data_IF_982363261019
#
_entry.id   IF_982363261019
#
_cell.length_a   1.000
_cell.length_b   1.000
_cell.length_c   1.000
_cell.angle_alpha   90.00
_cell.angle_beta   90.00
_cell.angle_gamma   90.00
#
_symmetry.space_group_name_H-M   'P 1'
#
loop_
_entity.id
_entity.type
_entity.pdbx_description
1 polymer ?
#
# COMPACT_ATOMS: atom_id res chain seq x y z
N UNK A 1 -35.04 40.71 -35.23
CA UNK A 1 -34.39 41.40 -34.55
C UNK A 1 -33.61 42.33 -33.92
N UNK A 2 -33.13 43.13 -33.92
CA UNK A 2 -31.42 43.24 -33.38
C UNK A 2 -31.55 44.03 -31.79
N UNK A 3 -30.93 43.97 -31.15
CA UNK A 3 -30.19 44.52 -29.82
C UNK A 3 -29.08 43.75 -29.30
N UNK A 4 -27.73 44.01 -28.77
CA UNK A 4 -27.44 45.83 -28.64
C UNK A 4 -25.73 45.51 -28.47
N UNK A 5 -24.86 46.45 -28.43
CA UNK A 5 -23.30 46.76 -28.34
C UNK A 5 -23.10 46.85 -26.72
N UNK A 6 -21.65 46.34 -26.77
CA UNK A 6 -21.10 46.23 -25.55
C UNK A 6 -20.65 47.79 -25.11
N UNK A 7 -21.02 48.05 -23.81
CA UNK A 7 -20.02 48.85 -23.05
C UNK A 7 -19.44 48.18 -21.77
N UNK A 8 -17.97 47.99 -21.81
CA UNK A 8 -17.60 47.98 -20.37
C UNK A 8 -17.36 48.66 -19.34
N UNK A 9 -17.52 48.57 -18.14
CA UNK A 9 -16.90 49.62 -17.38
C UNK A 9 -16.01 48.79 -15.95
N UNK A 10 -14.67 49.17 -15.88
CA UNK A 10 -14.44 49.02 -15.30
C UNK A 10 -14.81 49.07 -13.70
N UNK A 11 -13.80 48.66 -12.47
CA UNK A 11 -14.61 48.68 -11.13
C UNK A 11 -13.96 47.56 -10.27
N UNK A 12 -12.93 47.64 -9.60
CA UNK A 12 -12.32 46.66 -8.80
C UNK A 12 -13.01 47.16 -7.20
N UNK A 13 -13.60 45.77 -6.77
CA UNK A 13 -13.81 45.78 -5.47
C UNK A 13 -13.80 44.18 -4.65
N UNK A 14 -12.80 44.21 -3.88
CA UNK A 14 -12.58 42.80 -3.11
C UNK A 14 -13.73 42.48 -2.54
N UNK A 15 -13.53 41.27 -2.30
CA UNK A 15 -15.52 40.33 -1.86
C UNK A 15 -14.44 38.76 -1.85
N UNK A 16 -14.25 37.97 -0.67
CA UNK A 16 -14.09 36.97 -0.37
C UNK A 16 -15.03 36.10 -2.04
N UNK A 17 -14.84 35.25 -2.54
CA UNK A 17 -15.32 34.51 -3.20
C UNK A 17 -14.62 32.90 -2.99
N UNK A 18 -14.92 32.20 -2.25
CA UNK A 18 -14.62 31.11 -3.05
C UNK A 18 -14.94 30.18 -4.05
N UNK A 19 -14.25 29.77 -4.89
CA UNK A 19 -14.44 29.44 -6.42
C UNK A 19 -13.82 28.14 -6.15
N UNK A 20 -14.07 27.30 -7.76
CA UNK A 20 -14.28 25.96 -7.22
C UNK A 20 -12.77 24.91 -7.67
N UNK A 21 -12.83 24.24 -6.92
CA UNK A 21 -12.22 22.89 -6.73
C UNK A 21 -12.80 21.67 -7.91
N UNK A 22 -12.63 22.23 -9.34
CA UNK A 22 -13.19 20.80 -10.25
C UNK A 22 -11.86 21.37 -10.96
N UNK A 23 -10.80 20.21 -10.88
CA UNK A 23 -11.08 18.82 -11.75
C UNK A 23 -10.37 17.32 -11.00
N UNK A 24 -11.21 17.37 -9.80
CA UNK A 24 -11.17 16.12 -9.58
C UNK A 24 -11.89 14.93 -10.24
N UNK A 25 -10.45 14.24 -10.99
CA UNK A 25 -11.42 13.00 -11.85
C UNK A 25 -11.35 11.98 -10.81
N UNK A 26 -13.00 11.32 -11.50
CA UNK A 26 -13.84 10.28 -10.54
C UNK A 26 -13.12 9.29 -10.51
N UNK A 27 -13.07 8.07 -9.47
CA UNK A 27 -12.71 6.97 -9.29
C UNK A 27 -11.37 6.10 -9.34
N UNK A 28 -10.24 7.15 -9.16
CA UNK A 28 -8.81 6.36 -8.91
C UNK A 28 -8.94 5.60 -7.96
N UNK A 29 -8.85 4.63 -7.04
CA UNK A 29 -8.62 4.04 -5.91
C UNK A 29 -7.22 3.73 -6.14
N UNK A 30 -6.38 4.97 -6.10
CA UNK A 30 -4.72 4.41 -5.78
C UNK A 30 -4.60 3.48 -4.45
N UNK A 31 -4.10 2.30 -4.59
CA UNK A 31 -3.96 1.40 -3.83
C UNK A 31 -2.94 2.16 -2.46
N UNK A 32 -3.19 2.54 -1.20
CA UNK A 32 -2.65 2.82 -0.33
C UNK A 32 -1.29 2.36 -0.40
N UNK A 33 -0.23 2.64 -0.46
CA UNK A 33 1.09 2.36 -0.03
C UNK A 33 1.05 2.48 1.50
N UNK A 34 1.49 1.42 2.68
CA UNK A 34 1.60 1.45 3.87
C UNK A 34 2.57 3.02 4.02
N UNK A 35 1.75 3.79 4.88
CA UNK A 35 1.81 5.05 4.87
C UNK A 35 2.95 4.72 6.42
N UNK A 36 4.14 3.81 6.49
CA UNK A 36 4.55 3.27 7.55
C UNK A 36 4.56 4.32 8.67
N UNK A 37 3.65 4.02 9.63
CA UNK A 37 4.36 3.94 11.12
C UNK A 37 5.45 2.85 11.06
N UNK A 38 5.76 2.45 10.50
CA UNK A 38 7.65 1.72 10.64
C UNK A 38 8.68 2.71 10.02
N UNK A 39 9.38 2.38 10.76
CA UNK A 39 10.44 3.41 10.58
C UNK A 39 11.68 3.45 9.39
N UNK A 40 11.00 3.81 8.46
CA UNK A 40 11.55 3.84 7.33
C UNK A 40 11.06 5.61 6.74
N UNK A 41 12.09 6.76 6.51
CA UNK A 41 11.55 8.08 5.72
C UNK A 41 11.64 7.37 4.09
N UNK A 42 10.50 7.87 3.37
CA UNK A 42 10.69 7.33 1.86
C UNK A 42 10.41 8.43 1.14
N UNK A 43 11.51 8.82 0.41
CA UNK A 43 11.81 9.70 -1.16
C UNK A 43 11.51 8.94 -2.41
N UNK A 44 10.41 9.54 -3.06
CA UNK A 44 10.02 9.27 -4.38
C UNK A 44 10.32 9.99 -5.28
N UNK A 45 10.70 9.38 -6.39
CA UNK A 45 11.10 10.31 -7.70
C UNK A 45 10.71 9.40 -8.96
N UNK A 46 9.65 10.32 -9.50
CA UNK A 46 9.23 9.32 -10.83
C UNK A 46 10.10 9.14 -11.74
N UNK A 47 10.28 8.12 -12.52
CA UNK A 47 11.03 7.51 -13.31
C UNK A 47 10.76 7.18 -14.46
N UNK A 48 10.95 7.42 -15.85
CA UNK A 48 10.67 7.18 -16.84
C UNK A 48 10.88 5.55 -16.97
N UNK A 49 9.69 4.79 -18.17
CA UNK A 49 9.77 3.33 -17.83
C UNK A 49 10.89 2.42 -18.30
N UNK A 50 12.02 3.25 -19.50
CA UNK A 50 12.88 2.58 -19.84
C UNK A 50 13.94 3.48 -19.33
N UNK A 51 14.42 4.13 -18.59
CA UNK A 51 14.88 4.51 -17.48
C UNK A 51 15.84 4.00 -16.13
N UNK A 52 16.92 3.38 -16.51
CA UNK A 52 17.68 1.97 -15.60
C UNK A 52 17.77 3.15 -13.98
N UNK A 53 17.12 2.47 -13.01
CA UNK A 53 16.99 3.01 -11.56
C UNK A 53 18.31 2.66 -11.16
N UNK A 54 18.72 3.76 -9.84
CA UNK A 54 19.65 3.31 -9.03
C UNK A 54 19.58 1.71 -8.50
N UNK A 55 18.71 0.87 -8.99
CA UNK A 55 18.99 -0.43 -9.03
C UNK A 55 19.39 -1.16 -9.79
N UNK A 56 19.73 -0.71 -10.45
CA UNK A 56 20.28 -1.43 -11.74
C UNK A 56 19.60 -1.93 -12.65
N UNK A 57 18.00 -1.66 -12.68
CA UNK A 57 17.03 -2.11 -13.64
C UNK A 57 16.29 -1.23 -13.84
N UNK A 58 15.55 -1.30 -15.37
CA UNK A 58 14.15 -0.41 -15.16
C UNK A 58 12.67 -0.55 -15.10
N UNK A 59 11.84 -0.27 -15.11
CA UNK A 59 10.55 -0.48 -14.63
C UNK A 59 10.04 -1.13 -15.85
N UNK A 60 10.02 -1.02 -16.98
CA UNK A 60 9.83 -2.06 -18.31
C UNK A 60 10.39 -3.72 -17.94
N UNK A 61 11.58 -3.88 -17.35
CA UNK A 61 12.56 -4.64 -17.21
C UNK A 61 11.85 -5.70 -16.14
N UNK A 62 11.75 -4.43 -15.41
CA UNK A 62 10.85 -5.48 -13.64
C UNK A 62 9.80 -6.34 -14.17
N UNK A 63 8.74 -5.02 -14.73
CA UNK A 63 7.40 -5.52 -15.44
C UNK A 63 7.40 -6.53 -16.08
N UNK A 64 8.08 -6.51 -17.31
CA UNK A 64 8.86 -7.53 -18.03
C UNK A 64 8.04 -8.84 -17.05
N UNK A 65 9.39 -9.26 -16.50
CA UNK A 65 9.60 -10.13 -15.57
C UNK A 65 8.64 -10.49 -14.78
N UNK A 66 7.66 -9.79 -14.14
CA UNK A 66 6.05 -10.29 -13.33
C UNK A 66 5.10 -10.24 -14.77
N UNK A 67 5.29 -9.97 -15.69
CA UNK A 67 3.95 -10.10 -16.73
C UNK A 67 3.66 -11.44 -16.37
N UNK A 68 2.20 -11.74 -16.94
CA UNK A 68 2.05 -12.84 -17.70
C UNK A 68 0.96 -13.39 -15.94
N UNK A 69 0.01 -14.55 -16.13
CA UNK A 69 -0.87 -15.09 -15.56
C UNK A 69 0.02 -15.77 -14.76
N UNK A 70 -0.61 -15.89 -13.04
CA UNK A 70 -0.21 -16.99 -12.74
C UNK A 70 -1.06 -17.82 -11.68
N UNK A 71 -0.97 -18.62 -11.32
CA UNK A 71 -2.31 -19.63 -10.65
C UNK A 71 -1.77 -20.04 -9.35
N UNK A 72 -2.36 -20.27 -8.19
CA UNK A 72 -1.45 -20.89 -6.82
C UNK A 72 -2.98 -21.75 -6.09
N UNK A 73 -3.10 -22.33 -5.73
CA UNK A 73 -3.71 -23.01 -4.84
C UNK A 73 -4.31 -21.92 -3.51
N UNK A 74 -5.36 -21.61 -3.48
CA UNK A 74 -6.17 -20.74 -2.54
C UNK A 74 -6.63 -21.69 -1.55
N UNK A 75 -6.45 -21.63 -0.47
CA UNK A 75 -7.12 -22.39 0.79
C UNK A 75 -7.90 -21.39 1.76
N UNK A 76 -9.33 -21.97 1.73
CA UNK A 76 -9.99 -20.94 2.32
C UNK A 76 -9.92 -21.08 4.06
N UNK A 77 -9.88 -20.49 4.80
CA UNK A 77 -10.00 -20.24 6.26
C UNK A 77 -11.03 -21.39 6.98
N UNK A 78 -12.02 -21.11 6.26
CA UNK A 78 -13.20 -21.71 7.06
C UNK A 78 -13.57 -23.31 5.90
N UNK A 79 -12.75 -23.77 5.74
CA UNK A 79 -12.10 -24.65 4.73
C UNK A 79 -12.93 -24.81 3.34
N UNK A 80 -12.53 -25.32 2.70
CA UNK A 80 -12.25 -25.30 1.13
C UNK A 80 -10.95 -25.15 0.42
N UNK A 81 -11.06 -24.83 -0.88
CA UNK A 81 -9.80 -24.49 -1.86
C UNK A 81 -10.45 -24.29 -3.24
N UNK A 82 -9.62 -23.18 -3.60
CA UNK A 82 -10.27 -22.70 -4.90
C UNK A 82 -9.01 -22.94 -5.85
N UNK A 83 -8.52 -22.63 -6.82
CA UNK A 83 -7.30 -21.95 -7.51
C UNK A 83 -7.94 -20.43 -7.84
N UNK A 84 -6.56 -19.66 -7.16
CA UNK A 84 -6.28 -17.95 -7.63
C UNK A 84 -5.76 -17.90 -8.34
N UNK A 85 -6.09 -16.71 -9.16
CA UNK A 85 -5.43 -16.67 -10.34
C UNK A 85 -4.97 -14.94 -10.47
N UNK A 86 -3.71 -14.58 -10.69
CA UNK A 86 -3.49 -13.04 -10.35
C UNK A 86 -2.29 -12.85 -11.90
N UNK A 87 -2.73 -11.87 -12.50
CA UNK A 87 -1.83 -10.75 -13.39
C UNK A 87 -1.85 -9.49 -13.32
N UNK A 88 -0.71 -9.33 -13.36
CA UNK A 88 -0.19 -7.52 -13.39
C UNK A 88 -0.79 -7.30 -14.74
N UNK A 89 -1.33 -6.10 -15.41
CA UNK A 89 -1.39 -5.36 -16.42
C UNK A 89 -0.52 -4.26 -16.77
N UNK A 90 -0.52 -3.57 -17.57
CA UNK A 90 0.45 -2.46 -18.09
C UNK A 90 0.33 -1.58 -17.25
N UNK A 91 2.05 -1.25 -17.22
CA UNK A 91 2.45 -0.14 -16.44
C UNK A 91 1.81 1.32 -16.62
N UNK A 92 1.10 1.88 -15.57
CA UNK A 92 0.76 2.90 -15.50
C UNK A 92 1.60 4.33 -15.18
N UNK A 93 2.40 3.97 -14.05
CA UNK A 93 3.04 4.84 -13.31
C UNK A 93 4.49 3.94 -12.99
N UNK A 94 5.94 5.01 -12.82
CA UNK A 94 6.66 4.15 -12.10
C UNK A 94 7.51 5.08 -11.37
N UNK A 95 8.08 4.93 -10.20
CA UNK A 95 8.67 5.92 -9.25
C UNK A 95 10.19 5.04 -8.48
N UNK A 96 11.12 5.33 -7.80
CA UNK A 96 12.17 4.85 -7.31
C UNK A 96 11.87 5.60 -6.53
N UNK A 97 12.04 4.65 -5.37
CA UNK A 97 11.55 4.98 -3.80
C UNK A 97 12.80 4.39 -2.90
N UNK A 98 14.26 5.77 -2.36
CA UNK A 98 14.63 5.46 -1.79
C UNK A 98 14.25 5.58 -0.23
N UNK A 99 14.40 3.95 0.39
CA UNK A 99 14.04 4.28 1.97
C UNK A 99 14.79 4.19 2.59
N UNK A 100 15.19 5.11 4.26
CA UNK A 100 16.62 5.44 4.45
C UNK A 100 15.65 5.19 6.29
N UNK A 101 16.18 4.44 6.93
CA UNK A 101 16.10 4.06 8.45
C UNK A 101 16.00 5.35 9.08
N UNK A 102 14.55 5.49 9.67
CA UNK A 102 13.96 7.18 10.64
C UNK A 102 15.06 7.47 11.83
N UNK A 103 15.75 8.45 11.99
CA UNK A 103 16.70 7.98 12.74
C UNK A 103 15.90 8.81 14.38
N UNK A 104 15.83 7.65 15.09
CA UNK A 104 14.60 8.31 16.38
C UNK A 104 16.02 9.18 16.51
N UNK A 105 15.93 10.25 16.81
CA UNK A 105 17.16 11.08 17.90
C UNK A 105 16.91 11.04 18.80
N UNK A 106 17.30 9.97 19.65
CA UNK A 106 17.37 9.38 21.34
C UNK A 106 18.61 10.45 21.69
N UNK A 107 18.18 11.36 21.93
CA UNK A 107 19.71 12.42 22.69
C UNK A 107 19.26 11.20 24.05
N UNK A 108 20.39 10.87 24.14
CA UNK A 108 20.79 10.27 25.06
C UNK A 108 22.49 11.68 25.84
N UNK A 109 21.80 12.50 26.10
CA UNK A 109 22.78 13.30 26.86
C UNK A 109 24.04 12.96 28.17
N UNK A 110 24.91 11.78 27.32
CA UNK A 110 26.53 11.44 27.73
C UNK A 110 27.45 12.68 27.75
N UNK A 111 27.63 13.16 28.64
CA UNK A 111 28.91 14.46 28.59
C UNK A 111 29.83 13.22 28.64
N UNK A 112 30.92 13.27 27.11
CA UNK A 112 32.20 13.26 26.85
C UNK A 112 32.76 13.09 25.70
N UNK A 113 33.27 13.47 25.44
CA UNK A 113 34.89 13.45 24.62
C UNK A 113 34.64 12.72 22.95
N UNK A 114 34.65 13.57 22.02
CA UNK A 114 34.96 13.47 20.73
C UNK A 114 35.98 12.01 20.17
N UNK A 115 35.04 11.05 19.49
CA UNK A 115 35.57 10.56 17.82
C UNK A 115 34.38 10.50 17.40
N UNK A 116 34.48 10.89 15.95
CA UNK A 116 33.77 10.69 14.84
C UNK A 116 33.61 8.73 14.71
N UNK A 117 32.59 8.29 14.71
CA UNK A 117 32.30 6.51 14.03
C UNK A 117 30.77 6.71 13.41
N UNK A 118 30.95 6.29 12.20
CA UNK A 118 30.20 5.78 11.32
C UNK A 118 29.82 4.94 11.85
N UNK A 119 28.49 4.49 12.14
CA UNK A 119 27.28 4.02 12.85
C UNK A 119 27.41 2.67 12.22
N UNK A 120 27.95 1.81 11.80
CA UNK A 120 28.15 0.33 11.76
C UNK A 120 27.22 -0.49 13.06
N UNK A 121 25.80 -0.59 12.54
CA UNK A 121 25.42 -1.69 13.25
C UNK A 121 25.97 -2.90 13.80
N UNK A 122 27.07 -3.24 14.41
CA UNK A 122 27.47 -4.10 14.71
C UNK A 122 26.84 -4.16 16.55
N UNK A 123 26.01 -5.14 16.60
CA UNK A 123 25.31 -6.02 17.90
C UNK A 123 26.71 -6.65 18.57
N UNK A 124 27.89 -5.97 19.48
CA UNK A 124 28.36 -6.52 20.45
C UNK A 124 27.56 -7.10 21.44
N UNK A 125 27.16 -8.44 21.58
CA UNK A 125 26.92 -9.14 22.60
C UNK A 125 27.54 -8.63 23.72
N UNK A 126 27.18 -8.46 24.76
CA UNK A 126 27.33 -8.78 26.27
C UNK A 126 26.29 -9.76 26.50
N UNK A 127 26.91 -10.30 28.15
CA UNK A 127 25.74 -11.60 28.19
C UNK A 127 24.87 -11.08 29.66
N UNK A 128 23.96 -10.06 29.06
CA UNK A 128 22.50 -10.02 30.12
C UNK A 128 22.25 -8.53 29.90
N UNK A 129 20.71 -8.98 29.51
CA UNK A 129 19.72 -7.73 29.47
C UNK A 129 18.52 -8.06 28.32
N UNK A 130 17.73 -7.73 28.70
CA UNK A 130 16.08 -8.46 28.26
C UNK A 130 16.52 -7.61 26.09
N UNK A 131 16.07 -8.69 25.71
CA UNK A 131 16.32 -8.58 23.58
C UNK A 131 14.84 -7.08 24.07
N UNK A 132 15.32 -6.30 23.97
CA UNK A 132 14.55 -5.19 23.02
C UNK A 132 14.54 -5.38 21.90
N UNK A 133 13.80 -6.26 21.03
CA UNK A 133 13.50 -6.34 19.68
C UNK A 133 13.37 -5.46 18.85
N UNK A 134 14.62 -4.33 18.32
CA UNK A 134 14.27 -3.40 17.63
C UNK A 134 13.47 -3.83 16.29
N UNK A 135 12.49 -3.97 16.04
CA UNK A 135 12.03 -4.20 14.82
C UNK A 135 13.07 -3.52 13.97
N UNK A 136 14.26 -4.38 13.33
CA UNK A 136 14.91 -3.93 12.24
C UNK A 136 13.86 -3.81 11.07
N UNK A 137 13.84 -2.54 10.73
CA UNK A 137 13.18 -2.11 9.80
C UNK A 137 14.19 -2.06 8.12
N UNK A 138 13.36 -2.82 7.95
CA UNK A 138 14.04 -3.50 6.32
C UNK A 138 13.68 -2.62 4.88
N UNK A 139 14.62 -1.44 5.65
CA UNK A 139 14.35 -0.11 4.36
C UNK A 139 15.20 -0.31 3.41
N UNK A 140 14.61 -0.79 2.35
CA UNK A 140 15.18 -1.68 1.60
C UNK A 140 14.41 -0.11 -0.11
N UNK A 141 15.74 -0.01 -0.33
CA UNK A 141 15.13 1.25 -1.95
C UNK A 141 14.52 -0.04 -2.77
N UNK A 142 13.80 -0.10 -3.22
CA UNK A 142 12.36 -0.35 -4.66
C UNK A 142 11.88 0.68 -5.62
N UNK A 143 11.72 -0.07 -6.98
CA UNK A 143 10.95 0.58 -7.83
C UNK A 143 9.51 0.20 -7.64
N UNK A 144 8.50 1.40 -7.22
CA UNK A 144 7.52 1.35 -7.20
C UNK A 144 6.47 1.50 -8.95
N UNK A 145 5.78 0.47 -9.28
CA UNK A 145 5.06 0.19 -10.24
C UNK A 145 3.25 0.35 -10.03
N UNK A 146 3.10 0.95 -10.74
CA UNK A 146 1.56 1.27 -10.58
C UNK A 146 1.14 0.58 -11.72
N UNK A 147 0.46 -0.82 -11.42
CA UNK A 147 -0.77 -1.56 -12.47
C UNK A 147 -1.93 -1.91 -12.56
N UNK A 148 -2.31 -2.24 -12.87
CA UNK A 148 -3.83 -2.95 -12.61
C UNK A 148 -3.78 -4.07 -12.59
N UNK A 149 -4.06 -5.40 -11.23
CA UNK A 149 -3.72 -6.06 -10.88
C UNK A 149 -4.86 -6.95 -11.32
N UNK A 150 -5.36 -7.90 -12.08
CA UNK A 150 -6.37 -8.71 -12.00
C UNK A 150 -6.02 -9.90 -11.45
N UNK A 151 -6.89 -10.21 -10.02
CA UNK A 151 -7.42 -11.34 -9.22
C UNK A 151 -9.02 -11.91 -9.38
N UNK A 152 -8.66 -12.91 -9.60
CA UNK A 152 -10.11 -13.84 -9.97
C UNK A 152 -9.89 -15.38 -9.27
N UNK A 153 -10.88 -16.18 -8.56
CA UNK A 153 -10.98 -17.10 -7.81
C UNK A 153 -11.84 -18.04 -8.84
N UNK A 154 -11.15 -19.27 -9.07
CA UNK A 154 -12.01 -20.40 -10.03
C UNK A 154 -13.51 -20.12 -9.91
N UNK A 155 -13.74 -20.46 -8.14
CA UNK A 155 -15.47 -20.94 -7.15
C UNK A 155 -15.92 -19.18 -7.51
N UNK A 156 -16.06 -17.80 -8.19
CA UNK A 156 -15.69 -16.89 -8.65
C UNK A 156 -16.61 -15.97 -7.45
N UNK A 157 -15.70 -16.74 -6.57
CA UNK A 157 -15.38 -15.36 -5.01
C UNK A 157 -15.40 -14.20 -5.53
N UNK A 158 -13.94 -14.21 -6.41
CA UNK A 158 -13.07 -13.09 -6.54
C UNK A 158 -13.48 -13.17 -8.17
N UNK A 159 -13.54 -12.03 -8.71
CA UNK A 159 -13.00 -11.73 -10.53
C UNK A 159 -12.84 -9.88 -10.07
N UNK A 160 -11.99 -9.86 -10.32
CA UNK A 160 -11.28 -8.05 -9.89
C UNK A 160 -9.94 -7.59 -10.61
N UNK A 161 -10.31 -6.66 -10.83
CA UNK A 161 -9.22 -5.51 -11.44
C UNK A 161 -8.75 -4.60 -10.46
N UNK A 162 -7.57 -4.41 -9.61
CA UNK A 162 -7.12 -3.61 -8.67
C UNK A 162 -6.16 -2.71 -9.19
N UNK A 163 -6.50 -1.46 -8.55
CA UNK A 163 -4.94 -0.38 -9.02
C UNK A 163 -4.59 -0.97 -7.38
N UNK A 164 -3.00 -1.21 -8.21
CA UNK A 164 -1.98 -1.61 -7.03
C UNK A 164 -0.90 -1.05 -7.71
N UNK A 165 0.16 -0.74 -6.26
CA UNK A 165 1.54 -0.44 -6.36
C UNK A 165 2.35 -1.53 -5.87
N UNK A 166 3.00 -2.02 -7.06
CA UNK A 166 3.93 -3.31 -7.32
C UNK A 166 5.05 -2.22 -6.46
N UNK A 167 6.18 -3.16 -4.80
CA UNK A 167 6.87 -3.04 -4.59
C UNK A 167 8.10 -3.61 -5.21
N UNK A 168 8.94 -3.58 -6.36
CA UNK A 168 10.23 -4.11 -6.46
C UNK A 168 11.27 -3.89 -6.21
N UNK A 169 11.88 -4.76 -5.16
CA UNK A 169 12.99 -4.20 -4.53
C UNK A 169 14.14 -5.25 -5.77
N UNK A 170 13.84 -5.96 -7.02
CA UNK A 170 14.86 -6.35 -7.82
C UNK A 170 13.79 -7.38 -8.54
N UNK A 171 14.94 -7.30 -9.96
CA UNK A 171 13.67 -7.61 -11.44
C UNK A 171 13.39 -9.21 -10.66
N UNK A 172 12.11 -9.63 -11.34
CA UNK A 172 11.33 -10.62 -10.80
C UNK A 172 11.03 -10.79 -9.79
N UNK A 173 10.60 -9.89 -8.81
CA UNK A 173 10.14 -10.52 -7.55
C UNK A 173 9.27 -8.82 -6.88
N UNK A 174 7.84 -9.15 -7.11
CA UNK A 174 6.93 -7.93 -6.78
C UNK A 174 5.86 -7.85 -5.40
N UNK A 175 6.04 -6.90 -4.66
CA UNK A 175 5.28 -7.52 -3.54
C UNK A 175 3.70 -6.26 -3.65
N UNK A 176 2.84 -6.32 -3.35
CA UNK A 176 1.39 -5.69 -3.44
C UNK A 176 0.73 -6.20 -1.89
N UNK A 177 0.26 -4.40 -1.77
CA UNK A 177 -1.03 -4.78 -0.45
C UNK A 177 -1.78 -3.85 -1.15
N UNK A 178 -3.44 -3.89 -0.59
CA UNK A 178 -4.27 -3.48 -1.44
C UNK A 178 -5.49 -3.98 -0.31
N UNK A 179 -6.42 -2.67 -0.17
CA UNK A 179 -7.46 -2.86 0.65
C UNK A 179 -8.59 -2.90 -0.18
N UNK A 180 -9.33 -4.00 -0.54
CA UNK A 180 -10.51 -4.53 -0.76
C UNK A 180 -11.65 -3.37 -0.73
N UNK A 181 -11.97 -2.79 -1.23
CA UNK A 181 -13.42 -2.40 -1.38
C UNK A 181 -14.95 -3.56 -1.61
N UNK A 182 -15.36 -3.66 -0.22
CA UNK A 182 -16.57 -4.67 -0.53
C UNK A 182 -17.39 -4.52 -1.09
N UNK A 183 -17.54 -3.24 -1.04
CA UNK A 183 -19.07 -2.62 -1.85
C UNK A 183 -18.86 -2.36 -3.31
N UNK A 184 -18.19 -2.50 -3.86
CA UNK A 184 -17.37 -2.96 -5.17
C UNK A 184 -16.67 -4.23 -5.89
N UNK A 185 -16.97 -4.90 -5.09
CA UNK A 185 -16.80 -6.33 -5.40
C UNK A 185 -17.76 -6.74 -6.65
N UNK A 186 -17.14 -7.25 -7.71
CA UNK A 186 -17.64 -8.58 -9.03
C UNK A 186 -18.23 -9.60 -8.84
N UNK A 187 -17.37 -10.35 -7.86
CA UNK A 187 -17.28 -11.53 -7.54
C UNK A 187 -18.19 -11.96 -6.37
N UNK A 188 -18.71 -12.93 -6.01
CA UNK A 188 -19.48 -12.91 -4.87
C UNK A 188 -19.51 -13.15 -3.37
N UNK A 189 -17.89 -12.58 -3.13
CA UNK A 189 -17.43 -13.10 -1.76
C UNK A 189 -17.94 -12.09 -0.97
N UNK A 190 -18.62 -13.08 0.55
CA UNK A 190 -19.15 -12.25 1.89
C UNK A 190 -18.62 -12.48 2.71
N UNK A 191 -17.84 -11.61 3.79
CA UNK A 191 -17.40 -11.46 5.14
C UNK A 191 -17.99 -12.15 5.83
N UNK A 192 -17.61 -13.54 6.01
CA UNK A 192 -18.18 -14.65 7.12
C UNK A 192 -17.66 -14.96 8.03
N UNK A 193 -16.37 -14.66 8.26
CA UNK A 193 -15.47 -14.95 9.57
C UNK A 193 -15.56 -14.20 10.37
N UNK A 194 -16.57 -13.44 10.52
CA UNK A 194 -17.05 -12.24 11.77
C UNK A 194 -18.57 -11.70 11.01
N UNK A 195 -19.36 -11.21 12.36
CA UNK A 195 -20.42 -10.98 12.01
C UNK A 195 -20.11 -9.50 11.77
N UNK A 196 -20.81 -8.79 10.67
CA UNK A 196 -20.77 -7.52 10.67
C UNK A 196 -21.58 -6.85 11.58
N UNK A 197 -22.39 -6.96 11.59
CA UNK A 197 -23.61 -6.30 12.35
C UNK A 197 -22.59 -6.07 13.96
N UNK A 198 -22.05 -7.25 14.49
CA UNK A 198 -21.12 -6.62 15.62
C UNK A 198 -20.23 -5.60 15.75
N UNK A 199 -19.47 -5.45 14.76
CA UNK A 199 -18.10 -4.25 14.04
C UNK A 199 -19.04 -3.15 13.67
N UNK A 200 -17.96 -2.11 14.09
CA UNK A 200 -18.04 -0.86 13.91
C UNK A 200 -17.92 -0.69 12.10
N UNK A 201 -16.60 -1.37 11.44
CA UNK A 201 -16.38 -0.94 10.13
C UNK A 201 -15.63 -2.74 10.23
N UNK A 202 -15.31 -2.80 8.89
CA UNK A 202 -14.69 -4.43 8.34
C UNK A 202 -13.43 -4.22 6.89
N UNK A 203 -12.44 -4.28 7.31
CA UNK A 203 -11.49 -4.04 6.14
C UNK A 203 -10.83 -5.54 5.65
N UNK A 204 -10.84 -5.62 5.00
CA UNK A 204 -10.09 -6.79 3.88
C UNK A 204 -8.96 -5.79 2.99
N UNK A 205 -8.05 -7.18 3.43
CA UNK A 205 -6.79 -6.64 2.51
C UNK A 205 -6.04 -8.08 1.86
N UNK A 206 -5.51 -7.41 0.47
CA UNK A 206 -5.10 -8.55 -0.44
C UNK A 206 -3.18 -8.28 -0.17
N UNK A 207 -2.96 -9.02 -0.20
CA UNK A 207 -1.39 -8.70 0.17
C UNK A 207 -0.33 -10.22 -0.44
N UNK A 208 0.36 -9.89 -1.14
CA UNK A 208 1.39 -11.16 -1.69
C UNK A 208 2.46 -10.91 -2.60
N UNK A 209 2.98 -11.51 -2.95
CA UNK A 209 4.26 -11.69 -3.57
C UNK A 209 4.27 -12.38 -4.95
N UNK A 210 4.52 -11.66 -6.30
CA UNK A 210 4.63 -12.06 -7.38
C UNK A 210 5.83 -12.52 -7.80
N UNK A 211 6.57 -13.54 -8.36
CA UNK A 211 7.81 -13.95 -8.77
C UNK A 211 7.52 -13.69 -10.57
N UNK A 212 9.01 -14.26 -11.04
CA UNK A 212 8.55 -14.81 -12.34
C UNK A 212 7.79 -15.65 -12.84
N UNK A 213 7.61 -17.06 -11.99
CA UNK A 213 6.91 -18.08 -12.17
C UNK A 213 5.55 -18.04 -11.30
N UNK A 214 5.30 -17.97 -10.16
CA UNK A 214 4.84 -18.18 -8.86
C UNK A 214 3.89 -16.49 -8.05
N UNK A 215 2.86 -16.98 -7.63
CA UNK A 215 2.21 -16.11 -7.06
C UNK A 215 2.37 -16.56 -5.62
N UNK A 216 2.35 -15.94 -4.78
CA UNK A 216 1.59 -16.07 -3.08
C UNK A 216 0.84 -14.88 -2.23
N UNK A 217 0.10 -15.11 -1.58
CA UNK A 217 -0.37 -14.05 -0.90
C UNK A 217 -1.21 -14.55 0.33
N UNK A 218 -1.85 -13.94 0.65
CA UNK A 218 -2.78 -13.73 2.25
C UNK A 218 -3.99 -13.00 1.57
N UNK A 219 -5.33 -13.21 1.90
CA UNK A 219 -6.74 -12.02 2.16
C UNK A 219 -6.87 -12.51 3.83
N UNK A 220 -6.60 -11.25 4.32
CA UNK A 220 -7.04 -11.23 5.80
C UNK A 220 -7.52 -9.94 6.02
N UNK A 221 -8.02 -9.96 7.19
CA UNK A 221 -8.95 -8.53 7.50
C UNK A 221 -9.07 -7.79 8.85
N UNK A 222 -9.31 -7.20 9.14
CA UNK A 222 -9.61 -6.38 10.38
C UNK A 222 -10.75 -5.74 10.46
N UNK A 223 -11.66 -6.38 11.93
CA UNK A 223 -12.80 -5.46 12.20
C UNK A 223 -12.50 -4.91 13.33
N UNK A 224 -13.34 -3.70 13.28
CA UNK A 224 -12.99 -2.56 14.27
C UNK A 224 -14.41 -2.51 15.05
N UNK A 225 -14.33 -2.58 16.31
CA UNK A 225 -15.37 -2.89 17.44
C UNK A 225 -16.13 -1.06 17.37
N UNK A 226 -17.06 -1.24 18.05
CA UNK A 226 -17.59 0.19 18.59
C UNK A 226 -16.87 0.90 19.91
N UNK A 227 -16.66 2.22 19.55
CA UNK A 227 -15.86 2.91 20.22
C UNK A 227 -16.60 2.44 22.36
N UNK A 228 -15.57 2.27 22.54
CA UNK A 228 -15.66 1.47 24.11
C UNK A 228 -15.57 3.00 24.86
N UNK A 229 -16.11 3.88 25.67
CA UNK A 229 -16.56 5.07 26.21
C UNK A 229 -17.31 5.71 25.66
N UNK A 230 -17.31 7.04 26.53
CA UNK A 230 -18.25 8.34 25.87
C UNK A 230 -17.33 9.61 26.11
N UNK A 231 -16.02 9.52 25.60
CA UNK A 231 -15.32 10.88 25.69
C UNK A 231 -14.40 10.94 24.63
N UNK A 232 -13.47 11.51 24.69
CA UNK A 232 -12.57 11.87 23.27
C UNK A 232 -11.79 10.70 22.85
N UNK A 233 -11.28 10.05 24.27
CA UNK A 233 -10.53 8.75 24.38
C UNK A 233 -10.93 7.65 24.53
N UNK A 234 -12.38 8.08 23.73
CA UNK A 234 -12.76 6.21 23.41
C UNK A 234 -12.03 5.43 22.69
N UNK A 235 -12.08 4.25 22.85
CA UNK A 235 -11.07 3.20 22.41
C UNK A 235 -11.77 2.68 21.32
N UNK A 236 -11.24 2.38 20.28
CA UNK A 236 -11.34 1.14 19.02
C UNK A 236 -10.73 0.23 19.34
N UNK A 237 -10.91 -1.51 18.98
CA UNK A 237 -10.14 -2.53 19.10
C UNK A 237 -10.33 -3.24 17.92
N UNK A 238 -9.06 -3.67 17.21
CA UNK A 238 -9.18 -4.24 16.07
C UNK A 238 -8.61 -5.76 16.10
N UNK A 239 -10.07 -6.31 15.69
CA UNK A 239 -9.76 -7.67 15.69
C UNK A 239 -9.37 -8.54 14.53
N UNK A 240 -8.07 -9.09 14.37
CA UNK A 240 -8.14 -9.68 12.82
C UNK A 240 -8.69 -11.07 12.60
N UNK A 241 -8.43 -11.47 11.09
CA UNK A 241 -9.12 -12.39 10.98
C UNK A 241 -8.43 -12.82 9.39
N UNK A 242 -8.54 -14.21 9.56
CA UNK A 242 -7.81 -14.70 8.00
C UNK A 242 -8.94 -15.21 7.03
N UNK A 243 -8.97 -15.12 6.26
CA UNK A 243 -9.88 -15.16 5.13
C UNK A 243 -9.53 -16.40 4.19
N UNK A 244 -8.25 -16.01 3.42
CA UNK A 244 -7.61 -16.80 2.46
C UNK A 244 -6.28 -16.90 2.62
N UNK A 245 -5.00 -17.96 2.32
CA UNK A 245 -4.08 -18.24 1.92
C UNK A 245 -3.12 -19.02 0.64
N UNK A 246 -2.50 -17.91 -0.65
CA UNK A 246 -2.42 -18.96 -2.20
C UNK A 246 -0.94 -18.58 -2.21
#
# INVERSE_FOLDING_TARGET
>A
MAAVMSVGLWGCVSGDGGGPSDDAAPGGQIGGVHVEEGGCDEERVDIGVDDVSPLGFSAREALSALSGERSAPLAWSKGGSATATVAAGELVAARFVRSTVATVATVATVATVATVATVATVAKSGPGGAESTAIAADCADHLQLDVPLAFSTEDGAFDESFAVTLRVPQVGAGRFFHRIDLDALQGSYEVTEVDPTEFREIFVYLSGELTGSAVSGTISGIAESHPIGTGPDSSVSGQPFSVADF
#
